data_IF_579201354753
#
_entry.id   IF_579201354753
#
_cell.length_a   1.000
_cell.length_b   1.000
_cell.length_c   1.000
_cell.angle_alpha   90.00
_cell.angle_beta   90.00
_cell.angle_gamma   90.00
#
_symmetry.space_group_name_H-M   'P 1'
#
loop_
_entity.id
_entity.type
_entity.pdbx_description
1 polymer ?
#
# COMPACT_ATOMS: atom_id res chain seq x y z
N UNK A 1 17.20 -4.36 4.71
CA UNK A 1 16.37 -4.24 3.37
C UNK A 1 16.11 -2.97 2.22
N UNK A 2 17.08 -2.43 1.74
CA UNK A 2 16.66 -0.96 1.15
C UNK A 2 15.44 -1.55 0.01
N UNK A 3 14.05 -1.18 0.92
CA UNK A 3 12.83 -0.67 0.09
C UNK A 3 13.29 0.72 -0.73
N UNK A 4 12.36 0.60 -1.38
CA UNK A 4 12.50 2.45 -2.16
C UNK A 4 11.76 3.29 -1.20
N UNK A 5 12.51 4.14 -0.79
CA UNK A 5 12.01 5.07 0.33
C UNK A 5 10.76 5.90 -0.31
N UNK A 6 11.13 6.51 -2.00
CA UNK A 6 10.45 7.47 -2.17
C UNK A 6 8.89 6.56 -2.40
N UNK A 7 8.79 5.74 -3.16
CA UNK A 7 7.56 4.74 -3.10
C UNK A 7 6.55 4.55 -1.79
N UNK A 8 7.29 4.10 -0.73
CA UNK A 8 6.91 4.34 0.85
C UNK A 8 6.28 5.33 1.22
N UNK A 9 6.94 6.59 1.33
CA UNK A 9 6.66 7.94 1.47
C UNK A 9 5.69 8.19 0.64
N UNK A 10 5.47 8.14 -0.89
CA UNK A 10 3.98 8.31 -1.28
C UNK A 10 3.00 7.81 -1.25
N UNK A 11 3.25 6.50 -0.54
CA UNK A 11 2.02 5.64 -0.25
C UNK A 11 1.85 5.94 1.28
N UNK A 12 2.79 6.41 1.88
CA UNK A 12 2.24 7.36 3.53
C UNK A 12 1.43 8.51 3.11
N UNK A 13 1.79 9.57 2.43
CA UNK A 13 1.17 10.76 1.92
C UNK A 13 -0.03 10.58 1.18
N UNK A 14 -0.40 9.31 0.49
CA UNK A 14 -2.06 8.94 -0.45
C UNK A 14 -3.19 8.68 0.93
N UNK A 15 -2.47 7.79 1.33
CA UNK A 15 -3.29 7.29 2.60
C UNK A 15 -3.16 8.21 3.57
N UNK A 16 -2.93 8.92 4.02
CA UNK A 16 -3.09 10.49 5.07
C UNK A 16 -4.24 11.35 4.52
N UNK A 17 -4.28 11.45 3.25
CA UNK A 17 -5.74 12.08 2.98
C UNK A 17 -6.79 11.39 2.83
N UNK A 18 -7.21 10.05 3.32
CA UNK A 18 -8.58 9.69 3.60
C UNK A 18 -8.28 9.48 5.06
N UNK A 19 -9.34 10.76 5.13
CA UNK A 19 -10.03 10.64 6.74
C UNK A 19 -10.87 9.13 6.98
N UNK A 20 -10.96 8.41 8.67
CA UNK A 20 -11.43 7.49 8.41
C UNK A 20 -11.01 5.82 7.99
N UNK A 21 -9.85 6.01 7.79
CA UNK A 21 -8.93 5.14 7.56
C UNK A 21 -7.87 4.57 8.78
N UNK A 22 -8.09 3.49 8.84
CA UNK A 22 -6.68 3.16 10.04
C UNK A 22 -5.34 2.17 9.14
N UNK A 23 -4.09 2.69 9.34
CA UNK A 23 -3.29 2.54 8.64
C UNK A 23 -2.29 1.58 9.46
N UNK A 24 -2.22 0.45 8.61
CA UNK A 24 -0.71 -0.05 9.67
C UNK A 24 0.70 -0.45 8.73
N UNK A 25 1.48 -0.17 9.24
CA UNK A 25 2.87 -0.83 8.19
C UNK A 25 3.53 -1.82 9.07
N UNK A 26 3.41 -2.85 7.92
CA UNK A 26 4.43 -4.37 8.37
C UNK A 26 5.08 -4.74 7.23
N UNK A 27 6.34 -5.05 7.96
CA UNK A 27 7.37 -5.74 6.94
C UNK A 27 7.43 -7.28 6.68
N UNK A 28 6.88 -7.46 5.80
CA UNK A 28 6.50 -8.48 4.77
C UNK A 28 6.66 -8.55 3.22
N UNK A 29 6.73 -10.05 3.45
CA UNK A 29 7.09 -10.31 1.38
C UNK A 29 8.40 -10.03 1.23
N UNK A 30 9.52 -9.41 1.79
CA UNK A 30 10.79 -9.01 1.59
C UNK A 30 10.29 -7.19 1.25
N UNK A 31 9.52 -6.77 1.60
CA UNK A 31 9.03 -5.07 1.29
C UNK A 31 8.49 -4.53 2.73
N UNK A 32 7.48 -3.63 2.81
CA UNK A 32 6.99 -2.66 3.56
C UNK A 32 5.44 -2.54 3.20
N UNK A 33 4.58 -3.60 3.73
CA UNK A 33 2.84 -3.49 3.63
C UNK A 33 2.12 -2.52 4.28
N UNK A 34 1.24 -1.62 3.61
CA UNK A 34 0.53 -0.96 4.15
C UNK A 34 -1.02 -1.38 4.01
N UNK A 35 -1.37 -2.40 5.28
CA UNK A 35 -3.13 -2.84 5.42
C UNK A 35 -4.00 -1.21 5.95
N UNK A 36 -5.13 -1.11 5.39
CA UNK A 36 -6.18 -0.31 5.51
C UNK A 36 -7.01 -0.98 6.20
N UNK A 37 -7.44 -0.62 7.14
CA UNK A 37 -8.41 -1.02 7.60
C UNK A 37 -8.49 -2.70 8.03
N UNK A 38 -7.50 -3.27 8.65
CA UNK A 38 -6.57 -4.52 8.68
C UNK A 38 -6.72 -4.88 8.05
N UNK A 39 -6.65 -4.96 6.29
CA UNK A 39 -6.50 -5.61 4.99
C UNK A 39 -5.25 -4.84 4.15
N UNK A 40 -4.53 -5.67 3.92
CA UNK A 40 -3.39 -5.54 3.18
C UNK A 40 -3.90 -5.18 1.78
N UNK A 41 -3.73 -3.64 1.47
CA UNK A 41 -3.95 -2.32 0.24
C UNK A 41 -2.43 -2.65 -0.91
N UNK A 42 -1.07 -2.25 -0.21
CA UNK A 42 -0.30 -1.73 -0.33
C UNK A 42 0.81 -2.55 -0.06
N UNK A 43 1.53 -3.05 -1.22
CA UNK A 43 2.96 -3.79 -0.12
C UNK A 43 4.18 -2.84 -1.50
N UNK A 44 5.19 -2.39 -1.31
CA UNK A 44 6.69 -1.87 -1.29
C UNK A 44 7.52 -2.91 -1.55
N UNK A 45 7.90 -3.41 -2.27
CA UNK A 45 9.29 -4.49 -2.62
C UNK A 45 9.65 -4.42 -3.78
N UNK A 46 11.42 -4.05 -3.54
CA UNK A 46 12.44 -3.38 -4.21
C UNK A 46 11.85 -2.28 -4.86
N UNK A 47 12.12 -2.49 -6.21
CA UNK A 47 11.55 -1.44 -7.34
C UNK A 47 9.50 -1.74 -7.58
N UNK A 48 9.32 -2.65 -7.41
CA UNK A 48 7.73 -3.06 -7.29
C UNK A 48 7.06 -2.44 -6.49
N UNK A 49 5.68 -2.00 -7.03
CA UNK A 49 4.58 -1.15 -6.22
C UNK A 49 3.84 -2.39 -6.57
N UNK A 50 2.74 -3.15 -5.07
CA UNK A 50 1.90 -4.36 -5.61
C UNK A 50 0.85 -3.68 -4.54
N UNK A 51 -0.28 -3.30 -5.68
CA UNK A 51 -1.90 -2.96 -4.79
C UNK A 51 -3.13 -4.12 -5.32
N UNK A 52 -3.84 -3.93 -4.19
CA UNK A 52 -4.81 -4.75 -3.98
C UNK A 52 -5.48 -4.94 -5.61
N UNK A 53 -5.80 -5.53 -6.23
CA UNK A 53 -6.49 -5.50 -7.32
C UNK A 53 -7.94 -5.85 -7.06
N UNK A 54 -9.28 -4.80 -6.89
CA UNK A 54 -10.44 -5.44 -7.09
C UNK A 54 -11.19 -5.56 -8.34
N UNK A 55 -11.21 -6.58 -8.80
CA UNK A 55 -12.02 -7.31 -9.97
C UNK A 55 -13.71 -6.52 -10.33
N UNK A 56 -14.57 -6.07 -9.47
CA UNK A 56 -15.68 -5.47 -9.33
C UNK A 56 -15.53 -4.00 -9.51
N UNK A 57 -14.61 -3.55 -10.05
CA UNK A 57 -14.29 -1.80 -10.05
C UNK A 57 -13.86 -2.04 -11.88
N UNK A 58 -13.84 -3.38 -12.45
CA UNK A 58 -12.71 -3.09 -13.46
C UNK A 58 -14.72 -3.02 -14.84
N UNK A 59 -15.65 -3.20 -14.30
CA UNK A 59 -16.28 -2.22 -15.27
C UNK A 59 -16.65 -0.79 -15.43
N UNK A 60 -15.71 0.03 -14.46
CA UNK A 60 -16.10 1.41 -13.73
C UNK A 60 -14.88 2.39 -14.87
N UNK A 61 -14.57 1.51 -16.20
CA UNK A 61 -13.42 2.37 -17.16
C UNK A 61 -13.98 2.60 -18.20
#
# INVERSE_FOLDING_TARGET
>A
MAHNNEFVNRGRERLAIEENIEVEEKSMFRGLSFLVNGKMYINVSHENLMCRYNAKLEDEV
#
